data_IF_651556790236
#
_entry.id   IF_651556790236
#
_cell.length_a   1.000
_cell.length_b   1.000
_cell.length_c   1.000
_cell.angle_alpha   90.00
_cell.angle_beta   90.00
_cell.angle_gamma   90.00
#
_symmetry.space_group_name_H-M   'P 1'
#
loop_
_entity.id
_entity.type
_entity.pdbx_description
1 polymer ?
#
# COMPACT_ATOMS: atom_id res chain seq x y z
N UNK A 1 12.29 24.84 -0.20
CA UNK A 1 11.18 25.09 -1.53
C UNK A 1 11.33 23.77 -2.65
N UNK A 2 12.27 23.05 -2.98
CA UNK A 2 11.84 22.56 -3.79
C UNK A 2 12.18 20.75 -3.55
N UNK A 3 12.05 20.36 -2.43
CA UNK A 3 11.62 18.94 -2.04
C UNK A 3 9.86 18.91 -2.06
N UNK A 4 9.26 19.70 -1.90
CA UNK A 4 7.58 20.08 -2.00
C UNK A 4 6.73 19.13 -2.85
N UNK A 5 7.20 19.40 -4.17
CA UNK A 5 6.34 20.05 -5.57
C UNK A 5 7.18 17.72 -6.01
N UNK A 6 8.30 17.55 -5.56
CA UNK A 6 8.98 15.68 -5.60
C UNK A 6 7.57 15.20 -4.92
N UNK A 7 7.49 15.53 -3.48
CA UNK A 7 6.41 14.92 -2.34
C UNK A 7 4.90 14.49 -2.95
N UNK A 8 4.71 15.25 -3.81
CA UNK A 8 3.74 15.24 -3.74
C UNK A 8 3.21 14.18 -5.35
N UNK A 9 3.79 14.63 -6.22
CA UNK A 9 3.77 13.36 -7.31
C UNK A 9 4.13 12.37 -6.90
N UNK A 10 5.28 11.99 -6.06
CA UNK A 10 5.02 10.58 -5.28
C UNK A 10 4.08 10.25 -4.65
N UNK A 11 3.49 11.04 -3.59
CA UNK A 11 2.34 10.65 -2.31
C UNK A 11 0.85 10.50 -3.64
N UNK A 12 1.20 10.79 -5.21
CA UNK A 12 0.48 10.52 -5.53
C UNK A 12 0.15 9.44 -6.34
N UNK A 13 1.47 8.81 -6.83
CA UNK A 13 1.90 7.82 -7.03
C UNK A 13 1.46 6.64 -6.45
N UNK A 14 2.05 7.02 -5.30
CA UNK A 14 1.80 6.34 -4.13
C UNK A 14 0.36 5.96 -3.85
N UNK A 15 -0.51 6.58 -3.58
CA UNK A 15 -1.87 6.48 -3.74
C UNK A 15 -2.73 5.70 -4.81
N UNK A 16 -2.03 6.09 -5.94
CA UNK A 16 -2.78 5.77 -7.40
C UNK A 16 -2.40 3.62 -6.87
N UNK A 17 -1.71 3.71 -6.72
CA UNK A 17 -0.51 2.08 -6.66
C UNK A 17 -1.81 1.26 -5.58
N UNK A 18 -2.49 1.67 -4.24
CA UNK A 18 -2.97 2.16 -3.47
C UNK A 18 -4.44 1.93 -3.77
N UNK A 19 -5.10 1.50 -4.66
CA UNK A 19 -6.33 1.41 -5.71
C UNK A 19 -7.39 2.06 -4.49
N UNK A 20 -7.99 3.42 -4.88
CA UNK A 20 -9.28 3.83 -4.36
C UNK A 20 -10.65 2.69 -4.33
N UNK A 21 -11.25 2.45 -3.00
CA UNK A 21 -12.62 1.51 -2.87
C UNK A 21 -13.44 2.09 -3.81
N UNK A 22 -13.87 1.15 -4.77
CA UNK A 22 -15.16 1.93 -5.62
C UNK A 22 -16.19 2.13 -4.52
N UNK A 23 -16.41 3.40 -4.42
CA UNK A 23 -18.05 3.79 -4.00
C UNK A 23 -19.41 3.11 -4.24
N UNK A 24 -19.38 1.73 -3.99
CA UNK A 24 -20.65 1.08 -4.15
C UNK A 24 -21.45 1.77 -3.18
N UNK A 25 -22.77 2.76 -4.01
CA UNK A 25 -23.72 2.85 -3.31
C UNK A 25 -24.96 2.08 -2.57
N UNK A 26 -24.69 1.92 -1.99
CA UNK A 26 -26.70 0.15 -1.19
C UNK A 26 -26.83 1.21 -0.18
N UNK A 27 -28.44 1.44 -0.64
CA UNK A 27 -29.70 2.04 0.58
C UNK A 27 -29.61 0.58 1.60
N UNK A 28 -29.82 1.88 2.54
CA UNK A 28 -30.41 0.65 3.77
C UNK A 28 -31.54 0.19 3.85
N UNK A 29 -31.65 -0.68 4.47
CA UNK A 29 -33.20 -1.27 5.25
C UNK A 29 -32.33 -2.38 6.04
N UNK A 30 -32.96 -2.25 7.56
CA UNK A 30 -33.00 -3.01 9.07
C UNK A 30 -32.90 -4.44 8.72
N UNK A 31 -32.10 -5.36 9.44
CA UNK A 31 -32.66 -6.37 10.19
C UNK A 31 -31.61 -6.81 11.29
N UNK A 32 -31.73 -6.41 12.34
CA UNK A 32 -30.99 -6.89 13.59
C UNK A 32 -31.36 -8.93 13.67
N UNK A 33 -30.50 -9.15 13.73
CA UNK A 33 -30.39 -10.78 14.39
C UNK A 33 -28.55 -10.95 14.40
N UNK A 34 -28.40 -11.35 15.56
CA UNK A 34 -27.15 -11.36 16.20
C UNK A 34 -26.90 -12.51 16.19
N UNK A 35 -25.57 -12.36 14.54
CA UNK A 35 -24.71 -13.45 14.47
C UNK A 35 -23.55 -13.59 14.56
N UNK A 36 -23.65 -14.59 15.60
CA UNK A 36 -22.11 -15.58 16.14
C UNK A 36 -21.22 -15.36 15.04
N UNK A 37 -20.20 -14.84 14.60
CA UNK A 37 -19.36 -15.18 13.71
C UNK A 37 -18.71 -16.36 13.71
N UNK A 38 -19.62 -17.17 12.92
CA UNK A 38 -18.43 -18.77 12.78
C UNK A 38 -18.08 -18.54 11.76
N UNK A 39 -16.78 -18.68 11.98
CA UNK A 39 -15.67 -18.85 11.05
C UNK A 39 -15.46 -20.52 10.22
N UNK A 40 -16.59 -20.29 9.28
CA UNK A 40 -16.62 -21.66 8.68
C UNK A 40 -15.15 -21.90 7.30
N UNK A 41 -14.39 -22.33 7.66
CA UNK A 41 -13.28 -22.42 6.82
C UNK A 41 -13.73 -22.52 4.82
N UNK A 42 -15.02 -22.68 4.68
CA UNK A 42 -14.75 -23.20 3.12
C UNK A 42 -16.25 -22.92 2.41
N UNK A 43 -17.10 -21.71 3.64
CA UNK A 43 -18.60 -21.77 3.33
C UNK A 43 -18.90 -20.97 2.02
N UNK A 44 -18.00 -19.90 1.74
CA UNK A 44 -18.76 -18.77 0.84
C UNK A 44 -17.63 -18.40 -0.75
N UNK A 45 -16.77 -19.76 -1.09
CA UNK A 45 -16.51 -19.16 -2.50
C UNK A 45 -15.37 -20.14 -2.39
N UNK A 46 -15.12 -20.73 -4.20
CA UNK A 46 -13.89 -21.34 -4.42
C UNK A 46 -13.20 -20.09 -4.86
N UNK A 47 -12.19 -19.85 -4.02
CA UNK A 47 -10.58 -19.60 -4.26
C UNK A 47 -9.94 -20.46 -5.01
N UNK A 48 -10.36 -19.61 -6.42
CA UNK A 48 -8.77 -20.16 -6.91
C UNK A 48 -7.86 -18.96 -6.73
N UNK A 49 -7.22 -19.59 -5.47
CA UNK A 49 -5.86 -18.38 -4.85
C UNK A 49 -4.81 -18.12 -5.99
N UNK A 50 -4.87 -17.98 -6.98
CA UNK A 50 -4.08 -16.97 -7.80
C UNK A 50 -3.74 -15.84 -7.05
N UNK A 51 -2.28 -15.94 -6.56
CA UNK A 51 -1.35 -14.95 -6.29
C UNK A 51 -0.81 -13.94 -7.21
N UNK A 52 -1.00 -13.96 -8.86
CA UNK A 52 0.01 -13.80 -9.98
C UNK A 52 -0.62 -11.81 -9.53
N UNK A 53 -2.00 -11.64 -9.60
CA UNK A 53 -2.65 -9.78 -8.78
C UNK A 53 -0.52 -9.34 -8.00
N UNK A 54 -0.66 -10.29 -6.50
CA UNK A 54 0.34 -10.17 -5.51
C UNK A 54 1.61 -10.11 -6.05
N UNK A 55 2.31 -11.12 -6.71
CA UNK A 55 3.48 -11.00 -7.75
C UNK A 55 3.70 -9.87 -8.47
N UNK A 56 2.45 -9.56 -9.23
CA UNK A 56 2.39 -8.28 -10.20
C UNK A 56 2.86 -6.94 -9.40
N UNK A 57 2.07 -6.50 -8.23
CA UNK A 57 1.98 -5.63 -7.50
C UNK A 57 3.24 -5.81 -6.64
N UNK A 58 3.92 -6.52 -6.37
CA UNK A 58 5.45 -6.71 -5.85
C UNK A 58 6.40 -5.91 -7.22
N UNK A 59 6.53 -6.59 -7.84
CA UNK A 59 7.15 -6.48 -9.35
C UNK A 59 6.94 -5.05 -9.63
N UNK A 60 5.80 -4.02 -9.87
CA UNK A 60 5.55 -2.98 -10.11
C UNK A 60 6.60 -2.13 -8.77
N UNK A 61 5.65 -2.76 -7.71
CA UNK A 61 6.62 -1.75 -6.52
C UNK A 61 8.04 -1.67 -6.57
N UNK A 62 8.80 -3.15 -6.78
CA UNK A 62 10.24 -2.86 -6.92
C UNK A 62 10.76 -1.96 -7.93
N UNK A 63 9.98 -1.53 -8.89
CA UNK A 63 9.88 -1.23 -10.00
C UNK A 63 9.91 0.76 -9.86
N UNK A 64 9.17 0.76 -8.87
CA UNK A 64 8.89 2.20 -8.89
C UNK A 64 10.31 2.84 -7.39
N UNK A 65 10.06 1.61 -6.40
CA UNK A 65 11.31 1.53 -5.44
C UNK A 65 12.44 1.98 -5.95
N UNK A 66 13.07 1.09 -7.29
CA UNK A 66 14.56 1.26 -7.70
C UNK A 66 14.30 2.63 -8.67
N UNK A 67 13.34 2.87 -9.71
CA UNK A 67 13.68 4.61 -10.02
C UNK A 67 13.71 5.73 -9.45
N UNK A 68 13.32 5.39 -8.07
CA UNK A 68 13.11 6.84 -6.59
C UNK A 68 14.57 6.23 -6.51
N UNK A 69 15.17 5.22 -6.10
CA UNK A 69 16.57 5.20 -5.53
C UNK A 69 17.44 5.60 -6.91
N UNK A 70 17.65 5.35 -7.90
CA UNK A 70 17.97 6.16 -9.49
C UNK A 70 18.25 7.60 -9.27
N UNK A 71 16.74 8.05 -9.06
CA UNK A 71 16.88 9.39 -9.15
C UNK A 71 17.46 10.34 -7.92
N UNK A 72 17.09 9.96 -6.57
CA UNK A 72 18.32 9.90 -5.35
C UNK A 72 19.67 9.91 -5.48
N UNK A 73 20.17 9.13 -6.56
CA UNK A 73 21.64 9.03 -6.79
C UNK A 73 21.91 9.70 -8.00
N UNK A 74 21.10 10.17 -8.84
CA UNK A 74 21.74 10.85 -9.79
C UNK A 74 21.59 12.61 -9.72
N UNK A 75 20.36 13.14 -8.27
CA UNK A 75 20.66 14.10 -7.67
C UNK A 75 21.75 14.85 -7.28
N UNK A 76 22.86 13.87 -6.80
CA UNK A 76 23.79 14.14 -6.38
C UNK A 76 25.24 13.80 -7.33
N UNK A 77 25.22 12.99 -8.71
CA UNK A 77 25.97 12.25 -8.96
C UNK A 77 25.80 13.32 -10.28
N UNK A 78 24.33 13.61 -11.17
CA UNK A 78 24.36 13.40 -12.58
C UNK A 78 23.12 14.61 -12.16
N UNK A 79 23.34 15.69 -12.21
CA UNK A 79 21.94 17.23 -12.16
C UNK A 79 21.10 16.82 -13.35
N UNK A 80 21.71 16.84 -14.82
CA UNK A 80 21.48 16.70 -16.05
C UNK A 80 20.49 15.13 -15.95
N UNK A 81 20.92 14.08 -15.70
CA UNK A 81 20.43 13.16 -16.11
C UNK A 81 19.05 12.98 -15.06
N UNK A 82 19.63 13.62 -13.79
CA UNK A 82 18.34 13.40 -13.02
C UNK A 82 17.07 14.23 -12.94
N UNK A 83 17.02 15.17 -13.80
CA UNK A 83 16.06 16.51 -14.60
C UNK A 83 15.55 15.35 -15.67
N UNK A 84 16.40 15.11 -16.38
CA UNK A 84 15.31 14.35 -17.65
C UNK A 84 14.76 13.03 -16.92
N UNK A 85 15.58 12.43 -16.19
CA UNK A 85 14.47 10.77 -15.69
C UNK A 85 13.43 11.33 -15.24
N UNK A 86 13.56 12.78 -14.20
CA UNK A 86 12.31 13.36 -13.47
C UNK A 86 11.12 13.73 -14.42
N UNK A 87 11.57 14.30 -15.61
CA UNK A 87 10.59 14.82 -16.08
C UNK A 87 10.15 13.82 -16.65
N UNK A 88 10.71 12.59 -17.62
CA UNK A 88 10.22 11.24 -18.14
C UNK A 88 8.96 10.75 -17.21
N UNK A 89 9.60 10.72 -15.85
CA UNK A 89 9.00 9.64 -14.77
C UNK A 89 7.22 10.56 -14.61
N UNK A 90 7.78 11.75 -14.40
CA UNK A 90 5.95 12.62 -14.33
C UNK A 90 5.28 12.38 -15.52
N UNK A 91 5.89 12.16 -16.66
CA UNK A 91 4.99 12.26 -18.02
C UNK A 91 4.58 10.41 -17.89
N UNK A 92 5.46 9.35 -17.62
CA UNK A 92 5.08 8.52 -18.11
C UNK A 92 5.32 7.06 -16.68
N UNK A 93 4.18 7.36 -15.90
CA UNK A 93 4.31 6.92 -14.49
C UNK A 93 4.40 5.49 -14.30
N UNK A 94 5.17 4.46 -13.25
CA UNK A 94 5.49 3.33 -13.09
C UNK A 94 4.27 2.99 -12.97
N UNK A 95 3.44 3.09 -13.22
CA UNK A 95 2.06 2.00 -12.71
C UNK A 95 2.40 0.73 -12.73
N UNK A 96 3.02 0.32 -14.32
CA UNK A 96 3.03 -0.94 -14.85
C UNK A 96 5.09 -0.95 -15.27
N UNK A 97 5.14 -1.79 -14.46
CA UNK A 97 6.41 -1.52 -14.30
C UNK A 97 6.91 -2.32 -15.84
N UNK A 98 6.51 -3.42 -16.59
CA UNK A 98 7.23 -3.41 -17.32
C UNK A 98 6.72 -3.11 -19.00
N UNK A 99 5.94 -2.18 -18.92
CA UNK A 99 5.42 -1.18 -19.62
C UNK A 99 6.95 0.28 -19.94
N UNK A 100 6.77 0.64 -18.32
CA UNK A 100 7.47 1.78 -17.87
C UNK A 100 9.06 1.38 -18.68
N UNK A 101 9.87 0.43 -18.56
CA UNK A 101 10.84 0.06 -19.09
C UNK A 101 10.88 0.16 -20.01
N UNK A 102 10.08 -0.61 -21.00
CA UNK A 102 9.76 -0.79 -22.33
C UNK A 102 10.27 1.07 -22.94
N UNK A 103 8.98 1.87 -22.25
CA UNK A 103 9.52 2.92 -22.91
C UNK A 103 10.77 3.42 -22.36
N UNK A 104 10.95 3.14 -21.30
CA UNK A 104 12.63 4.00 -20.58
C UNK A 104 13.61 3.72 -21.88
N UNK A 105 13.93 2.11 -21.92
CA UNK A 105 15.20 1.72 -22.96
C UNK A 105 14.93 2.45 -24.44
N UNK A 106 13.75 2.89 -24.67
CA UNK A 106 13.61 3.22 -25.74
C UNK A 106 14.37 4.68 -25.75
N UNK A 107 14.01 5.55 -24.98
CA UNK A 107 14.63 6.76 -24.87
C UNK A 107 15.86 6.64 -24.21
N UNK A 108 16.23 5.72 -23.27
CA UNK A 108 17.42 6.19 -22.77
C UNK A 108 17.96 4.78 -21.86
N UNK A 109 18.48 3.78 -23.11
CA UNK A 109 19.25 2.78 -22.70
C UNK A 109 19.94 2.76 -21.23
N UNK A 110 20.74 3.69 -20.90
CA UNK A 110 21.97 3.49 -20.12
C UNK A 110 20.79 3.57 -18.81
N UNK A 111 19.60 4.28 -18.29
CA UNK A 111 18.97 4.65 -17.49
C UNK A 111 18.14 3.75 -17.09
N UNK A 112 17.45 2.98 -18.40
CA UNK A 112 16.74 2.02 -18.16
C UNK A 112 17.38 0.57 -17.66
N UNK A 113 18.48 0.70 -17.76
CA UNK A 113 19.63 -0.57 -17.29
C UNK A 113 20.16 -0.49 -15.74
N UNK A 114 19.43 0.65 -15.61
CA UNK A 114 20.34 1.14 -14.23
C UNK A 114 19.44 0.68 -13.39
N UNK A 115 17.94 1.20 -13.99
CA UNK A 115 16.75 0.77 -13.02
C UNK A 115 16.52 -0.56 -12.97
N UNK A 116 17.01 -1.39 -14.15
CA UNK A 116 17.11 -3.05 -13.84
C UNK A 116 17.58 -3.79 -12.82
N UNK A 117 19.26 -3.25 -13.44
CA UNK A 117 20.02 -3.77 -12.39
C UNK A 117 19.57 -3.70 -10.48
N UNK A 118 19.20 -1.99 -10.55
CA UNK A 118 18.80 -1.71 -9.56
C UNK A 118 17.26 -2.23 -8.51
N UNK A 119 16.33 -2.56 -9.27
CA UNK A 119 15.04 -3.16 -8.99
C UNK A 119 15.34 -4.66 -8.36
N UNK A 120 16.23 -5.50 -8.93
CA UNK A 120 16.79 -6.92 -8.88
C UNK A 120 17.10 -6.58 -7.40
N UNK A 121 18.53 -6.09 -7.57
CA UNK A 121 19.41 -5.79 -6.33
C UNK A 121 18.74 -5.49 -5.00
N UNK A 122 17.69 -4.91 -5.26
CA UNK A 122 16.38 -4.29 -4.15
C UNK A 122 15.84 -5.63 -3.50
N UNK A 123 15.12 -6.35 -4.90
CA UNK A 123 14.17 -7.55 -4.30
C UNK A 123 15.54 -8.51 -3.74
N UNK A 124 15.50 -9.13 -4.38
CA UNK A 124 17.06 -9.58 -3.50
C UNK A 124 17.53 -9.32 -2.19
N UNK A 125 17.31 -7.77 -1.88
CA UNK A 125 18.06 -7.49 -0.40
C UNK A 125 16.83 -7.64 -0.03
N UNK A 126 15.52 -7.68 -0.12
CA UNK A 126 14.15 -8.01 0.34
C UNK A 126 13.91 -9.12 0.61
N UNK A 127 14.26 -10.44 -0.09
CA UNK A 127 13.55 -11.43 0.47
C UNK A 127 14.37 -12.01 1.30
N UNK A 128 15.52 -11.98 1.52
CA UNK A 128 16.74 -12.22 2.57
C UNK A 128 16.54 -11.76 3.72
N UNK A 129 15.39 -10.41 4.04
CA UNK A 129 14.90 -10.11 5.20
C UNK A 129 13.42 -10.08 5.28
N UNK A 130 12.45 -10.88 4.56
CA UNK A 130 11.55 -11.01 4.39
C UNK A 130 11.46 -11.98 5.47
N UNK A 131 9.92 -11.75 6.31
CA UNK A 131 9.69 -13.12 7.35
C UNK A 131 8.52 -12.98 7.51
N UNK A 132 7.51 -14.17 6.42
CA UNK A 132 6.19 -14.06 5.84
C UNK A 132 5.46 -14.05 7.39
N UNK A 133 6.52 -15.06 8.55
CA UNK A 133 5.27 -14.83 9.58
C UNK A 133 5.40 -13.86 10.75
N UNK A 134 5.99 -12.72 10.26
CA UNK A 134 6.04 -11.67 11.10
C UNK A 134 5.11 -10.73 10.40
N UNK A 135 4.70 -11.10 8.78
CA UNK A 135 3.86 -10.13 7.96
C UNK A 135 2.64 -11.04 8.56
N UNK A 136 2.46 -12.03 8.45
CA UNK A 136 1.15 -12.63 9.06
C UNK A 136 0.63 -11.84 10.36
N UNK A 137 1.54 -11.77 11.50
CA UNK A 137 1.27 -11.33 13.17
C UNK A 137 1.05 -9.92 12.66
N UNK A 138 1.78 -9.00 11.95
CA UNK A 138 1.36 -7.74 12.35
C UNK A 138 -0.02 -7.79 11.70
N UNK A 139 -0.25 -8.25 10.74
CA UNK A 139 -1.72 -8.34 10.54
C UNK A 139 -2.79 -8.95 11.01
N UNK A 140 -2.68 -10.01 11.53
CA UNK A 140 -3.61 -10.68 12.78
C UNK A 140 -3.43 -9.35 13.90
N UNK A 141 -2.21 -8.26 14.36
CA UNK A 141 -2.73 -7.58 15.51
C UNK A 141 -3.21 -6.47 15.21
N UNK A 142 -2.94 -5.65 13.74
CA UNK A 142 -3.88 -4.90 13.15
C UNK A 142 -5.04 -4.95 13.19
N UNK A 143 -5.88 -5.94 12.73
CA UNK A 143 -7.11 -6.48 13.00
C UNK A 143 -7.62 -6.41 14.24
N UNK A 144 -6.70 -7.08 15.18
CA UNK A 144 -7.28 -6.94 16.55
C UNK A 144 -7.47 -5.85 17.48
N UNK A 145 -6.51 -4.70 17.02
CA UNK A 145 -6.37 -3.30 17.43
C UNK A 145 -7.36 -2.54 16.88
N UNK A 146 -8.02 -2.81 15.55
CA UNK A 146 -9.92 -2.47 14.89
C UNK A 146 -10.52 -2.76 15.54
N UNK A 147 -10.72 -3.96 15.64
CA UNK A 147 -11.59 -4.37 16.44
C UNK A 147 -11.78 -4.14 17.99
N UNK A 148 -10.38 -3.32 18.74
CA UNK A 148 -10.87 -2.63 20.01
C UNK A 148 -11.06 -1.87 20.07
N UNK A 149 -10.70 -0.40 18.80
CA UNK A 149 -11.04 0.61 18.58
C UNK A 149 -12.63 1.10 18.43
N UNK A 150 -13.13 0.09 17.65
CA UNK A 150 -14.79 -0.55 17.15
C UNK A 150 -15.38 -0.62 18.77
N UNK A 151 -14.79 -1.14 19.29
CA UNK A 151 -15.93 -1.79 20.61
C UNK A 151 -15.58 -0.42 22.13
N UNK A 152 -14.49 0.44 21.58
CA UNK A 152 -14.45 1.60 22.84
C UNK A 152 -15.83 3.02 21.94
N UNK A 153 -15.86 2.78 20.72
CA UNK A 153 -16.76 3.71 19.82
C UNK A 153 -18.07 3.17 20.35
N UNK A 154 -18.48 1.96 20.80
CA UNK A 154 -19.56 1.54 20.71
C UNK A 154 -20.14 1.38 22.24
N UNK A 155 -19.35 1.07 22.91
CA UNK A 155 -19.68 0.96 24.81
C UNK A 155 -20.18 2.23 25.26
N UNK A 156 -21.50 2.16 25.34
CA UNK A 156 -21.73 2.74 26.45
C UNK A 156 -21.47 2.62 27.59
N UNK A 157 -20.69 3.48 28.25
CA UNK A 157 -20.43 2.87 29.95
C UNK A 157 -21.21 3.36 30.69
N UNK A 158 -22.40 2.74 31.47
CA UNK A 158 -23.20 3.10 32.97
C UNK A 158 -22.60 4.86 33.10
N UNK A 159 -23.46 5.59 33.17
CA UNK A 159 -22.63 6.48 34.35
C UNK A 159 -22.85 5.96 35.72
N UNK A 160 -21.69 6.33 36.45
CA UNK A 160 -21.36 6.14 37.85
C UNK A 160 -22.07 7.20 38.25
N UNK A 161 -23.69 7.79 38.25
CA UNK A 161 -24.23 8.96 38.63
C UNK A 161 -25.13 7.45 39.60
N UNK A 162 -24.52 7.17 40.84
CA UNK A 162 -25.02 6.76 42.24
C UNK A 162 -25.57 8.32 42.97
N UNK A 163 -26.23 8.61 42.36
CA UNK A 163 -27.42 9.50 43.07
C UNK A 163 -27.53 8.36 44.56
N UNK A 164 -26.68 8.94 45.40
CA UNK A 164 -26.94 8.67 47.15
C UNK A 164 -27.78 9.53 47.31
N UNK A 165 -28.80 8.87 46.99
CA UNK A 165 -30.52 9.54 48.09
C UNK A 165 -30.17 9.94 48.99
N UNK A 166 -30.19 11.01 49.85
CA UNK A 166 -30.25 11.44 50.91
C UNK A 166 -31.50 10.81 51.65
N UNK A 167 -31.40 9.88 52.28
CA UNK A 167 -32.70 9.58 53.04
C UNK A 167 -32.67 10.37 54.43
N UNK A 168 -34.16 10.99 54.16
CA UNK A 168 -34.82 11.90 55.10
C UNK A 168 -34.14 11.65 56.68
#
# INVERSE_FOLDING_TARGET
MFVDSCGKVWRQLARNLNGRPGIVNKSSRKQRRDRRLVIVNELAGQYEDSFEDVKTQILNYFTYKAVRTVLNQLYEMNPTKYRWLYDFVATNKPGDGKRFLRLLVKERQDLAERVMVTRLHLYGKWVKKCNHAEIYQEISDENLELMRERLMETVIWPSDDTNTEKIG
#
